data_IF_497810468520
#
_entry.id   IF_497810468520
#
_cell.length_a   1.000
_cell.length_b   1.000
_cell.length_c   1.000
_cell.angle_alpha   90.00
_cell.angle_beta   90.00
_cell.angle_gamma   90.00
#
_symmetry.space_group_name_H-M   'P 1'
#
loop_
_entity.id
_entity.type
_entity.pdbx_description
1 polymer ?
#
# COMPACT_ATOMS: atom_id res chain seq x y z
N UNK A 1 19.41 5.87 -15.63
CA UNK A 1 17.97 6.50 -15.42
C UNK A 1 17.08 4.88 -15.44
N UNK A 2 16.01 4.50 -14.55
CA UNK A 2 15.98 3.75 -14.31
C UNK A 2 15.52 2.54 -15.74
N UNK A 3 15.14 2.77 -16.32
CA UNK A 3 13.80 2.44 -17.69
C UNK A 3 15.08 1.69 -18.49
N UNK A 4 16.51 2.54 -18.19
CA UNK A 4 17.55 2.55 -19.45
C UNK A 4 18.58 1.17 -18.99
N UNK A 5 18.68 1.09 -17.75
CA UNK A 5 19.31 -0.01 -16.79
C UNK A 5 18.01 -1.60 -17.08
N UNK A 6 16.97 -0.51 -16.77
CA UNK A 6 16.29 -2.66 -17.12
C UNK A 6 16.43 -3.08 -18.51
N UNK A 7 16.46 -2.20 -19.52
CA UNK A 7 16.48 -2.91 -20.56
C UNK A 7 15.47 -3.72 -21.23
N UNK A 8 13.84 -3.24 -20.61
CA UNK A 8 12.87 -4.30 -21.50
C UNK A 8 12.93 -5.05 -22.97
N UNK A 9 13.04 -3.61 -23.41
CA UNK A 9 13.14 -4.07 -24.86
C UNK A 9 13.60 -5.01 -25.57
N UNK A 10 15.08 -5.63 -24.86
CA UNK A 10 15.90 -6.33 -25.39
C UNK A 10 15.21 -8.17 -24.48
N UNK A 11 14.18 -7.58 -24.16
CA UNK A 11 13.54 -9.24 -23.83
C UNK A 11 12.55 -9.53 -24.92
N UNK A 12 13.36 -10.70 -25.58
CA UNK A 12 12.44 -11.61 -26.64
C UNK A 12 11.17 -12.41 -26.26
N UNK A 13 10.37 -11.67 -27.17
CA UNK A 13 8.69 -12.34 -27.05
C UNK A 13 8.82 -13.48 -28.10
N UNK A 14 7.94 -14.47 -27.90
CA UNK A 14 7.96 -15.75 -29.44
C UNK A 14 6.35 -15.44 -30.04
N UNK A 15 5.65 -15.00 -28.99
CA UNK A 15 4.01 -15.51 -29.04
C UNK A 15 3.37 -14.45 -30.00
N UNK A 16 3.82 -13.65 -30.82
CA UNK A 16 3.46 -13.29 -32.51
C UNK A 16 4.02 -12.38 -32.67
N UNK A 17 4.76 -12.40 -34.19
CA UNK A 17 5.79 -11.28 -34.40
C UNK A 17 4.64 -10.12 -35.27
N UNK A 18 3.23 -10.18 -34.99
CA UNK A 18 2.27 -10.09 -36.25
C UNK A 18 1.86 -8.29 -35.16
N UNK A 19 1.89 -8.11 -33.97
CA UNK A 19 1.55 -7.02 -33.12
C UNK A 19 2.38 -5.92 -32.56
N UNK A 20 2.74 -5.40 -33.19
CA UNK A 20 3.67 -4.39 -32.75
C UNK A 20 3.28 -3.42 -32.17
N UNK A 21 1.81 -3.87 -31.29
CA UNK A 21 1.25 -2.86 -29.88
C UNK A 21 1.72 -3.75 -28.42
N UNK A 22 1.98 -4.68 -28.32
CA UNK A 22 2.40 -5.61 -27.40
C UNK A 22 3.89 -5.54 -27.20
N UNK A 23 4.49 -5.10 -26.09
CA UNK A 23 5.94 -5.20 -26.10
C UNK A 23 6.55 -4.94 -24.38
N UNK A 24 7.49 -5.67 -23.85
CA UNK A 24 7.81 -5.44 -22.88
C UNK A 24 8.61 -3.80 -22.87
N UNK A 25 7.66 -3.05 -21.91
CA UNK A 25 8.41 -1.84 -21.21
C UNK A 25 8.37 -2.13 -19.78
N UNK A 26 9.46 -0.96 -19.75
CA UNK A 26 9.42 -0.46 -18.31
C UNK A 26 8.42 -0.29 -17.71
N UNK A 27 8.14 -0.48 -16.32
CA UNK A 27 7.03 0.14 -15.58
C UNK A 27 7.53 0.16 -14.34
N UNK A 28 7.01 1.40 -13.61
CA UNK A 28 7.21 1.87 -11.95
C UNK A 28 5.48 1.85 -12.07
N UNK A 29 4.76 0.96 -10.94
CA UNK A 29 3.04 0.90 -10.88
C UNK A 29 3.13 0.04 -9.29
N UNK A 30 2.20 0.40 -8.96
CA UNK A 30 1.45 0.15 -7.49
C UNK A 30 1.27 -1.70 -7.39
N UNK A 31 1.55 -2.28 -6.31
CA UNK A 31 1.14 -3.98 -6.50
C UNK A 31 -0.70 -3.52 -6.47
N UNK A 32 -0.96 -5.03 -6.13
CA UNK A 32 -2.45 -5.54 -6.03
C UNK A 32 -3.38 -4.68 -4.34
N UNK A 33 -2.17 -4.67 -3.45
CA UNK A 33 -2.50 -4.50 -2.23
C UNK A 33 -2.55 -2.64 -2.05
N UNK A 34 -1.90 -2.09 -2.92
CA UNK A 34 -1.50 -0.85 -2.94
C UNK A 34 -1.14 0.33 -1.71
N UNK A 35 -0.15 -1.37 -1.48
CA UNK A 35 1.34 -1.15 -0.03
C UNK A 35 2.78 -1.33 -0.87
N UNK A 36 2.57 -1.27 -1.96
CA UNK A 36 4.02 -1.22 -2.67
C UNK A 36 4.47 -0.18 -3.89
N UNK A 37 5.40 -0.43 -4.34
CA UNK A 37 5.99 0.35 -5.85
C UNK A 37 6.38 -0.74 -6.32
N UNK A 38 6.60 -1.11 -7.13
CA UNK A 38 7.15 -2.32 -8.35
C UNK A 38 7.58 -1.57 -9.43
N UNK A 39 9.23 -1.81 -9.83
CA UNK A 39 9.82 -1.71 -10.97
C UNK A 39 10.02 -3.26 -11.63
N UNK A 40 9.13 -2.89 -12.64
CA UNK A 40 9.03 -4.62 -13.34
C UNK A 40 9.33 -4.16 -15.08
N UNK A 41 9.66 -4.97 -15.61
CA UNK A 41 9.83 -5.58 -17.20
C UNK A 41 8.11 -6.29 -17.47
N UNK A 42 7.05 -5.58 -18.36
CA UNK A 42 6.25 -6.04 -18.86
C UNK A 42 5.41 -6.14 -19.91
N UNK A 43 4.51 -6.53 -20.55
CA UNK A 43 3.78 -6.02 -21.50
C UNK A 43 3.11 -4.90 -21.53
N UNK A 44 2.91 -4.02 -22.19
CA UNK A 44 2.02 -2.81 -22.14
C UNK A 44 0.91 -3.19 -22.37
N UNK A 45 -0.31 -2.23 -21.62
CA UNK A 45 -1.52 -2.77 -22.38
C UNK A 45 -1.81 -1.00 -22.14
N UNK A 46 -3.06 -0.42 -22.38
CA UNK A 46 -4.48 0.61 -22.17
C UNK A 46 -4.93 0.17 -20.95
N UNK A 47 -4.32 1.48 -20.07
CA UNK A 47 -5.50 1.43 -18.62
C UNK A 47 -6.56 2.33 -18.86
N UNK A 48 -7.56 1.84 -18.17
CA UNK A 48 -9.36 2.72 -18.43
C UNK A 48 -9.73 3.04 -17.18
N UNK A 49 -8.99 4.05 -16.53
CA UNK A 49 -9.75 5.15 -15.68
C UNK A 49 -9.02 4.88 -14.13
N UNK A 50 -8.65 3.68 -14.22
CA UNK A 50 -7.87 3.47 -12.87
C UNK A 50 -5.97 3.65 -12.51
N UNK A 51 -5.94 3.59 -11.47
CA UNK A 51 -4.34 3.32 -11.01
C UNK A 51 -4.13 2.09 -11.43
N UNK A 52 -2.94 2.02 -13.10
CA UNK A 52 -2.22 0.27 -12.86
C UNK A 52 -1.43 0.13 -12.18
N UNK A 53 -1.72 -1.30 -11.74
CA UNK A 53 -0.45 -2.74 -11.07
C UNK A 53 -0.02 -3.43 -11.63
N UNK A 54 1.25 -4.10 -10.98
CA UNK A 54 1.46 -5.36 -10.87
C UNK A 54 0.95 -5.93 -10.18
N UNK A 55 0.02 -7.21 -10.95
CA UNK A 55 -0.37 -7.93 -9.99
C UNK A 55 0.59 -9.06 -9.74
N UNK A 56 1.27 -9.11 -8.84
CA UNK A 56 2.47 -10.21 -9.07
C UNK A 56 1.98 -11.51 -8.84
N UNK A 57 1.01 -11.92 -8.61
CA UNK A 57 0.38 -13.45 -8.50
C UNK A 57 0.37 -13.80 -9.71
N UNK A 58 -0.69 -13.07 -11.33
CA UNK A 58 -0.84 -13.07 -12.31
C UNK A 58 0.31 -12.61 -13.31
N UNK A 59 1.36 -12.09 -12.56
CA UNK A 59 2.30 -11.77 -13.23
C UNK A 59 2.02 -10.55 -14.56
N UNK A 60 0.94 -10.13 -14.09
CA UNK A 60 0.56 -8.70 -15.51
C UNK A 60 -0.23 -7.62 -14.38
N UNK A 61 0.36 -6.61 -15.75
CA UNK A 61 -0.11 -5.67 -15.71
C UNK A 61 -1.51 -5.14 -15.85
N UNK A 62 -2.27 -4.58 -14.71
CA UNK A 62 -3.77 -4.31 -14.91
C UNK A 62 -4.34 -2.85 -14.55
N UNK A 63 -5.81 -2.45 -14.47
CA UNK A 63 -5.95 -1.85 -13.55
C UNK A 63 -5.96 -2.16 -12.05
N UNK A 64 -5.83 -1.56 -11.51
CA UNK A 64 -6.45 -1.67 -9.70
C UNK A 64 -8.00 -1.51 -9.49
N UNK A 65 -8.87 -2.14 -9.35
CA UNK A 65 -10.53 -1.35 -9.36
C UNK A 65 -10.36 -1.18 -7.67
N UNK A 66 -9.67 -1.42 -7.21
CA UNK A 66 -10.40 -0.88 -5.84
C UNK A 66 -9.26 1.09 -6.02
N UNK A 67 -8.70 1.32 -6.53
CA UNK A 67 -8.31 2.37 -7.32
C UNK A 67 -8.32 3.16 -8.15
N UNK A 68 -9.32 3.76 -7.96
CA UNK A 68 -10.48 4.11 -9.04
C UNK A 68 -9.74 6.17 -9.15
N UNK A 69 -8.85 6.52 -10.39
CA UNK A 69 -8.00 7.37 -10.23
C UNK A 69 -8.16 8.56 -10.85
N UNK A 70 -9.73 8.40 -11.46
CA UNK A 70 -10.44 10.15 -11.80
C UNK A 70 -10.85 10.47 -10.52
N UNK A 71 -11.26 9.74 -9.25
CA UNK A 71 -11.72 10.26 -8.27
C UNK A 71 -10.36 11.02 -7.37
N UNK A 72 -8.75 10.86 -7.80
CA UNK A 72 -7.66 11.63 -7.35
C UNK A 72 -6.99 12.66 -8.02
N UNK A 73 -6.69 13.47 -7.13
CA UNK A 73 -6.20 14.97 -7.31
C UNK A 73 -4.61 14.67 -7.39
N UNK A 74 -3.82 15.15 -8.78
CA UNK A 74 -4.48 15.25 -10.08
C UNK A 74 -5.34 13.92 -10.59
N UNK A 75 -6.16 14.06 -10.98
CA UNK A 75 -6.84 12.97 -12.10
C UNK A 75 -6.33 12.55 -13.07
N UNK A 76 -6.12 10.71 -13.39
CA UNK A 76 -5.73 10.64 -14.88
C UNK A 76 -6.24 10.56 -15.84
N UNK A 77 -6.48 10.69 -17.36
CA UNK A 77 -7.02 10.61 -18.13
C UNK A 77 -8.27 8.85 -18.37
N UNK A 78 -9.13 9.53 -19.32
CA UNK A 78 -9.87 8.63 -19.22
C UNK A 78 -9.15 6.84 -19.56
N UNK A 79 -8.06 7.25 -20.24
CA UNK A 79 -7.34 6.07 -20.80
C UNK A 79 -5.96 6.45 -20.37
N UNK A 80 -4.95 5.72 -20.97
CA UNK A 80 -3.69 5.85 -21.02
C UNK A 80 -2.39 4.61 -21.13
N UNK A 81 -1.52 4.62 -21.80
CA UNK A 81 -0.58 3.07 -22.20
C UNK A 81 -0.09 3.29 -20.80
N UNK A 82 -0.36 1.77 -20.27
CA UNK A 82 0.60 1.67 -18.76
C UNK A 82 1.93 1.70 -18.33
N UNK A 83 2.62 2.21 -19.76
CA UNK A 83 3.87 2.75 -19.15
C UNK A 83 4.21 3.80 -18.64
N UNK A 84 3.28 4.73 -19.03
CA UNK A 84 2.71 6.18 -18.69
C UNK A 84 2.49 6.14 -17.07
N UNK A 85 1.87 5.07 -16.18
CA UNK A 85 1.88 5.21 -15.38
C UNK A 85 2.35 6.04 -14.08
N UNK A 86 3.99 5.85 -14.21
CA UNK A 86 4.41 6.89 -13.01
C UNK A 86 4.22 8.37 -13.41
N UNK A 87 3.41 8.63 -14.71
CA UNK A 87 3.08 10.05 -14.33
C UNK A 87 1.68 10.49 -13.69
N UNK A 88 0.62 9.70 -13.42
CA UNK A 88 -0.01 9.80 -12.31
C UNK A 88 0.15 9.64 -10.50
N UNK A 89 1.15 10.48 -10.10
CA UNK A 89 1.95 10.28 -9.03
C UNK A 89 0.70 10.59 -8.02
N UNK A 90 -0.74 10.74 -8.21
CA UNK A 90 -1.92 10.33 -7.00
C UNK A 90 -1.95 9.32 -6.43
N UNK A 91 -2.00 8.38 -7.66
CA UNK A 91 -1.52 6.35 -7.71
C UNK A 91 -0.90 6.23 -6.41
N UNK A 92 0.72 6.66 -6.40
CA UNK A 92 1.52 6.55 -5.48
C UNK A 92 1.41 7.20 -3.76
N UNK A 93 0.55 8.22 -3.91
CA UNK A 93 0.14 8.66 -2.89
C UNK A 93 -0.84 7.26 -2.12
N UNK A 94 -1.69 6.59 -2.68
CA UNK A 94 -2.29 5.73 -2.29
C UNK A 94 -1.55 4.85 -1.21
N UNK A 95 -0.09 4.70 -1.82
CA UNK A 95 0.90 3.58 -1.10
C UNK A 95 1.30 3.61 -0.20
N UNK A 96 1.59 5.80 -0.23
CA UNK A 96 2.07 6.42 1.13
C UNK A 96 0.99 6.39 1.82
N UNK A 97 0.03 6.74 1.89
CA UNK A 97 -1.37 6.96 2.94
C UNK A 97 -1.20 5.14 3.63
N UNK A 98 -1.12 4.30 2.50
CA UNK A 98 -1.61 2.57 3.29
C UNK A 98 -0.38 2.45 4.06
N UNK A 99 0.61 2.70 4.15
CA UNK A 99 1.78 2.54 4.64
C UNK A 99 1.52 3.19 6.11
N UNK A 100 1.04 4.88 5.63
CA UNK A 100 1.08 5.58 7.26
C UNK A 100 -0.02 4.47 8.49
N UNK A 101 -1.36 4.20 7.75
CA UNK A 101 -2.00 3.45 8.14
C UNK A 101 -1.54 2.01 9.29
N UNK A 102 -0.69 1.41 8.02
CA UNK A 102 -0.16 0.39 9.00
C UNK A 102 0.67 0.47 9.36
N UNK A 103 1.42 1.33 9.24
CA UNK A 103 2.50 1.91 10.93
C UNK A 103 1.05 2.56 12.05
N UNK A 104 0.39 3.22 12.22
CA UNK A 104 -0.54 3.74 13.23
C UNK A 104 -1.31 2.34 14.01
N UNK A 105 -1.58 1.38 13.07
CA UNK A 105 -2.02 -0.07 13.48
C UNK A 105 -0.68 -0.95 14.09
N UNK A 106 0.21 -0.41 13.90
CA UNK A 106 1.11 -1.09 14.59
C UNK A 106 1.84 -0.43 16.15
N UNK A 107 1.67 0.99 16.16
CA UNK A 107 1.59 1.19 17.14
C UNK A 107 0.79 1.54 18.00
N UNK A 108 -0.68 1.17 17.53
CA UNK A 108 -1.52 1.03 18.49
C UNK A 108 -1.41 -0.54 19.48
N UNK A 109 -1.28 -1.52 18.93
CA UNK A 109 -0.62 -2.71 19.20
C UNK A 109 0.99 -2.82 20.02
N UNK A 110 1.28 -1.44 20.42
CA UNK A 110 2.60 -2.02 21.01
C UNK A 110 2.07 -1.24 22.46
N UNK A 111 1.06 -0.21 22.63
CA UNK A 111 0.79 0.34 23.75
C UNK A 111 0.36 -0.59 24.44
N UNK A 112 0.69 0.00 26.01
CA UNK A 112 0.58 -1.39 27.01
C UNK A 112 -1.11 -1.05 26.99
N UNK A 113 -1.46 -2.22 27.22
CA UNK A 113 -3.00 -2.04 27.78
C UNK A 113 -2.95 -2.07 29.18
N UNK A 114 -2.87 -0.59 29.73
CA UNK A 114 -3.56 -0.55 31.09
C UNK A 114 -5.06 -0.33 30.88
N UNK A 115 -5.29 -1.59 31.64
CA UNK A 115 -6.70 -1.96 32.26
C UNK A 115 -7.43 -0.26 33.52
N UNK A 116 -7.27 0.37 32.52
CA UNK A 116 -8.08 1.33 33.06
C UNK A 116 -9.53 1.16 33.62
N UNK A 117 -10.01 0.24 34.18
CA UNK A 117 -11.24 0.22 34.97
C UNK A 117 -11.73 1.70 35.43
N UNK A 118 -12.37 2.10 33.86
CA UNK A 118 -13.13 3.37 34.81
C UNK A 118 -14.40 2.90 35.07
N UNK A 119 -14.52 3.14 36.23
CA UNK A 119 -15.55 3.41 36.84
C UNK A 119 -16.35 4.51 36.91
N UNK A 120 -17.80 4.69 36.37
CA UNK A 120 -18.55 5.73 36.73
C UNK A 120 -18.21 6.81 37.51
N UNK A 121 -18.45 8.23 37.42
CA UNK A 121 -18.30 8.99 38.47
C UNK A 121 -19.62 8.90 39.11
N UNK A 122 -20.09 8.44 40.35
CA UNK A 122 -20.95 8.55 41.24
C UNK A 122 -21.06 9.26 42.88
N UNK A 123 -20.78 10.47 43.01
CA UNK A 123 -21.53 11.01 44.12
C UNK A 123 -21.25 10.64 45.68
N UNK A 124 -20.61 11.32 46.15
CA UNK A 124 -20.48 11.56 47.88
C UNK A 124 -19.98 10.20 49.01
N UNK A 125 -19.00 10.84 49.68
CA UNK A 125 -18.35 10.08 50.94
C UNK A 125 -17.27 9.44 50.84
N UNK A 126 -16.71 10.64 51.70
CA UNK A 126 -15.01 10.15 52.67
C UNK A 126 -14.90 8.93 53.56
N UNK A 127 -14.67 7.54 52.70
CA UNK A 127 -14.06 6.90 54.07
C UNK A 127 -12.78 6.01 53.19
N UNK A 128 -11.87 6.89 54.49
CA UNK A 128 -10.45 6.23 54.19
C UNK A 128 -10.15 4.62 54.92
N UNK A 129 -9.98 4.00 54.22
CA UNK A 129 -9.41 2.73 54.81
C UNK A 129 -7.96 2.28 53.80
N UNK A 130 -6.82 2.30 54.77
CA UNK A 130 -5.55 2.21 54.57
C UNK A 130 -5.64 0.56 54.93
N UNK A 131 -5.51 -0.37 53.97
CA UNK A 131 -4.17 -1.27 54.58
C UNK A 131 -2.84 -1.62 53.94
N UNK A 132 -1.93 -1.59 54.39
CA UNK A 132 -0.63 -2.45 53.93
C UNK A 132 -0.70 -4.09 53.81
N UNK A 133 -0.22 -4.39 53.07
CA UNK A 133 0.60 -5.80 53.52
C UNK A 133 1.00 -6.61 52.39
N UNK A 134 1.56 -6.95 51.58
CA UNK A 134 3.08 -7.41 52.08
C UNK A 134 3.98 -7.42 51.39
N UNK A 135 5.46 -6.90 51.30
CA UNK A 135 6.48 -7.09 50.54
C UNK A 135 6.77 -8.98 50.68
N UNK A 136 7.08 -9.70 50.14
CA UNK A 136 7.40 -10.96 49.84
C UNK A 136 8.30 -11.66 48.98
N UNK A 137 9.43 -11.31 48.28
CA UNK A 137 10.32 -12.49 47.96
C UNK A 137 10.08 -13.61 46.71
N UNK A 138 11.13 -13.37 46.16
CA UNK A 138 11.98 -14.20 45.42
C UNK A 138 12.51 -13.67 44.30
N UNK A 139 13.99 -13.52 44.93
CA UNK A 139 14.87 -14.31 44.32
C UNK A 139 15.52 -14.85 43.00
N UNK A 140 16.77 -13.51 42.32
CA UNK A 140 17.43 -14.29 41.81
C UNK A 140 19.05 -13.31 41.95
#
# INVERSE_FOLDING_TARGET
MAAKNMNCGAIKQNCSQSSNRHHFQYHCVINAWMNETLEVCALNRTIFGFCTEYNVMGRVIQENYYAYCKDLDPPCPSFYNSAEAYKYQSCYQLVKKNHQKIEYSNEDIKKPVIHVLSTSKGLHGDIAVIFLSILHACVL
#
